data_IF_870170678794
#
_entry.id   IF_870170678794
#
_cell.length_a   1.000
_cell.length_b   1.000
_cell.length_c   1.000
_cell.angle_alpha   90.00
_cell.angle_beta   90.00
_cell.angle_gamma   90.00
#
_symmetry.space_group_name_H-M   'P 1'
#
loop_
_entity.id
_entity.type
_entity.pdbx_description
1 polymer ?
#
# COMPACT_ATOMS: atom_id res chain seq x y z
N UNK A 1 -0.87 12.81 5.87
CA UNK A 1 0.35 12.74 5.04
C UNK A 1 -0.31 13.35 3.50
N UNK A 2 -1.08 12.25 3.21
CA UNK A 2 -1.49 12.19 1.67
C UNK A 2 -2.86 11.70 1.66
N UNK A 3 -3.86 11.72 2.70
CA UNK A 3 -4.91 11.44 2.59
C UNK A 3 -5.49 10.13 2.65
N UNK A 4 -4.31 9.50 2.21
CA UNK A 4 -5.06 7.70 1.83
C UNK A 4 -6.11 6.82 3.22
N UNK A 5 -6.66 6.15 3.19
CA UNK A 5 -6.97 5.43 3.99
C UNK A 5 -7.04 4.23 4.00
N UNK A 6 -6.29 3.45 4.86
CA UNK A 6 -5.49 2.03 5.16
C UNK A 6 -6.69 0.78 4.91
N UNK A 7 -6.81 0.44 3.88
CA UNK A 7 -7.38 -0.56 3.90
C UNK A 7 -6.59 -1.97 3.33
N UNK A 8 -7.50 -3.28 3.73
CA UNK A 8 -6.89 -4.37 4.16
C UNK A 8 -6.86 -5.22 2.37
N UNK A 9 -8.24 -4.87 1.78
CA UNK A 9 -8.78 -5.09 0.27
C UNK A 9 -7.16 -4.65 -0.73
N UNK A 10 -6.87 -3.35 -0.10
CA UNK A 10 -5.91 -2.80 -1.19
C UNK A 10 -4.72 -2.56 -0.58
N UNK A 11 -4.56 -3.10 0.16
CA UNK A 11 -2.91 -3.75 0.51
C UNK A 11 -2.65 -5.13 -0.22
N UNK A 12 -3.99 -6.00 -0.18
CA UNK A 12 -4.43 -7.65 -0.55
C UNK A 12 -3.70 -7.50 -2.27
N UNK A 13 -4.50 -6.94 -2.87
CA UNK A 13 -4.83 -6.45 -3.95
C UNK A 13 -4.28 -4.95 -4.44
N UNK A 14 -3.29 -4.03 -4.92
CA UNK A 14 -2.45 -3.39 -4.83
C UNK A 14 -3.09 -2.07 -5.84
N UNK A 15 -3.87 -2.90 -6.95
CA UNK A 15 -4.40 -2.48 -8.31
C UNK A 15 -6.06 -2.27 -7.94
N UNK A 16 -6.59 -2.87 -6.72
CA UNK A 16 -7.83 -2.61 -6.57
C UNK A 16 -7.96 -1.43 -6.50
N UNK A 17 -9.32 -0.18 -7.16
CA UNK A 17 -9.68 0.65 -6.97
C UNK A 17 -11.27 0.78 -6.67
N UNK A 18 -11.16 1.29 -5.82
CA UNK A 18 -12.64 1.75 -4.74
C UNK A 18 -12.70 1.21 -3.08
N UNK A 19 -13.57 1.42 -2.57
CA UNK A 19 -13.66 0.86 -1.37
C UNK A 19 -13.64 1.76 -0.35
N UNK A 20 -12.71 2.01 0.49
CA UNK A 20 -11.94 3.53 1.35
C UNK A 20 -11.34 4.52 0.56
N UNK A 21 -11.02 3.86 -0.45
CA UNK A 21 -9.98 4.92 -1.40
C UNK A 21 -10.69 5.07 -2.82
N UNK A 22 -11.02 5.87 -3.18
CA UNK A 22 -11.22 6.33 -4.83
C UNK A 22 -9.94 5.25 -5.31
N UNK A 23 -8.77 6.09 -5.36
CA UNK A 23 -7.55 5.19 -6.36
C UNK A 23 -7.40 4.13 -5.88
N UNK A 24 -6.62 2.76 -6.81
CA UNK A 24 -5.70 2.09 -6.23
C UNK A 24 -4.62 2.31 -5.27
N UNK A 25 -4.15 1.20 -4.44
CA UNK A 25 -2.76 1.52 -3.98
C UNK A 25 -1.71 2.08 -5.00
N UNK A 26 -1.54 1.68 -5.85
CA UNK A 26 -0.73 1.77 -6.95
C UNK A 26 -0.72 3.04 -7.64
N UNK A 27 -2.33 3.74 -7.86
CA UNK A 27 -2.50 4.67 -8.35
C UNK A 27 -1.92 5.90 -7.37
N UNK A 28 -2.26 5.62 -6.37
CA UNK A 28 -2.37 6.42 -5.15
C UNK A 28 -0.77 6.71 -4.60
N UNK A 29 0.37 5.82 -5.05
CA UNK A 29 1.37 5.97 -4.85
C UNK A 29 2.01 6.67 -5.90
N UNK A 30 1.80 6.92 -7.31
CA UNK A 30 2.04 7.52 -7.93
C UNK A 30 1.45 9.07 -7.85
N UNK A 31 0.18 8.86 -7.66
CA UNK A 31 -0.26 10.34 -7.59
C UNK A 31 0.50 11.08 -5.93
N UNK A 32 1.17 10.80 -5.38
CA UNK A 32 1.83 11.27 -4.15
C UNK A 32 3.15 11.63 -4.60
N UNK A 33 3.22 11.15 -5.53
CA UNK A 33 4.81 11.36 -6.21
C UNK A 33 4.59 12.76 -6.92
N UNK A 34 3.61 13.33 -7.52
CA UNK A 34 3.37 14.48 -8.36
C UNK A 34 2.38 15.13 -7.76
N UNK A 35 1.83 15.16 -6.92
CA UNK A 35 0.91 16.09 -6.21
C UNK A 35 0.84 16.14 -4.68
N UNK A 36 1.57 15.20 -4.02
CA UNK A 36 1.74 15.11 -2.70
C UNK A 36 0.74 14.29 -1.38
N UNK A 37 -0.84 13.95 -2.40
CA UNK A 37 -1.53 12.92 -1.89
C UNK A 37 -2.25 11.93 -3.19
N UNK A 38 -2.94 11.19 -2.36
CA UNK A 38 -3.45 9.95 -3.28
C UNK A 38 -4.08 10.08 -4.10
N UNK A 39 -4.49 11.52 -4.41
CA UNK A 39 -5.46 11.75 -5.37
C UNK A 39 -5.35 13.33 -5.35
N UNK A 40 -5.61 13.64 -6.54
CA UNK A 40 -5.10 15.23 -7.02
C UNK A 40 -6.26 16.17 -6.15
N UNK A 41 -7.63 15.84 -6.11
CA UNK A 41 -8.83 16.39 -5.31
C UNK A 41 -8.30 16.33 -3.31
N UNK A 42 -7.20 15.42 -3.00
CA UNK A 42 -7.16 15.34 -1.77
C UNK A 42 -6.20 16.28 -1.26
N UNK A 43 -5.49 17.22 -1.92
CA UNK A 43 -4.19 18.22 -2.10
C UNK A 43 -4.97 18.70 -0.87
N UNK A 44 -5.85 19.64 -1.07
CA UNK A 44 -6.25 20.25 -0.15
C UNK A 44 -7.06 20.08 1.29
N UNK A 45 -6.53 18.65 1.55
CA UNK A 45 -6.72 18.09 2.85
C UNK A 45 -5.45 17.32 3.29
N UNK A 46 -4.31 17.85 2.95
CA UNK A 46 -2.78 17.30 3.34
C UNK A 46 -2.15 18.58 3.55
N UNK A 47 -1.32 17.77 4.15
CA UNK A 47 0.31 18.96 3.98
C UNK A 47 1.47 17.91 3.82
N UNK A 48 2.55 18.60 3.53
CA UNK A 48 3.61 18.26 4.32
C UNK A 48 4.29 17.33 4.86
N UNK A 49 4.85 16.43 4.64
CA UNK A 49 5.65 15.74 5.84
C UNK A 49 6.65 16.39 6.55
N UNK A 50 6.63 16.11 7.80
CA UNK A 50 7.36 17.24 8.73
C UNK A 50 8.81 16.20 8.75
N UNK A 51 9.77 17.17 9.83
CA UNK A 51 11.41 16.19 9.93
C UNK A 51 11.06 14.68 10.89
N UNK A 52 10.01 14.95 11.72
CA UNK A 52 9.79 14.10 12.59
C UNK A 52 8.57 13.20 12.66
N UNK A 53 8.21 12.75 11.02
CA UNK A 53 7.49 12.22 10.47
C UNK A 53 8.11 10.85 9.49
N UNK A 54 9.40 10.58 9.97
CA UNK A 54 10.07 9.82 8.69
C UNK A 54 9.05 8.75 7.75
N UNK A 55 9.86 8.08 7.05
CA UNK A 55 9.06 6.92 6.32
C UNK A 55 9.63 5.72 6.84
N UNK A 56 9.07 4.53 7.54
CA UNK A 56 9.65 3.26 7.88
C UNK A 56 10.61 2.97 6.52
N UNK A 57 11.66 2.39 7.68
CA UNK A 57 13.20 2.10 6.78
C UNK A 57 13.16 1.38 5.92
N UNK A 58 12.28 0.10 6.07
CA UNK A 58 11.72 -0.92 5.04
C UNK A 58 10.91 -0.22 3.86
N UNK A 59 10.41 0.50 3.88
CA UNK A 59 9.37 1.22 3.29
C UNK A 59 9.53 1.52 1.57
N UNK A 60 8.90 1.23 0.46
CA UNK A 60 9.58 1.67 -0.85
C UNK A 60 8.00 1.31 -1.30
N UNK A 61 8.19 2.29 -2.72
CA UNK A 61 6.83 2.04 -3.89
C UNK A 61 6.76 0.41 -4.01
N UNK A 62 5.71 0.41 -4.30
CA UNK A 62 5.48 -1.06 -4.72
C UNK A 62 5.96 -1.56 -6.20
N UNK A 63 6.89 -2.63 -5.93
CA UNK A 63 7.51 -2.91 -7.44
C UNK A 63 6.82 -4.45 -7.65
N UNK A 64 6.06 -4.55 -8.86
CA UNK A 64 5.49 -5.12 -8.80
C UNK A 64 6.38 -6.63 -9.39
N UNK A 65 7.81 -6.65 -9.76
CA UNK A 65 8.56 -7.29 -10.26
C UNK A 65 9.12 -8.00 -8.90
N UNK A 66 9.06 -7.63 -7.91
CA UNK A 66 9.90 -8.25 -7.08
C UNK A 66 8.66 -8.28 -5.52
N UNK A 67 7.71 -7.75 -5.38
CA UNK A 67 6.67 -8.13 -4.64
C UNK A 67 5.27 -8.55 -4.99
N UNK A 68 5.50 -9.88 -4.17
CA UNK A 68 4.41 -10.56 -4.94
C UNK A 68 2.83 -10.18 -4.36
N UNK A 69 2.08 -9.95 -4.70
CA UNK A 69 0.93 -9.84 -4.95
C UNK A 69 -0.14 -10.77 -5.31
N UNK A 70 -1.20 -11.52 -4.49
CA UNK A 70 -2.17 -11.91 -5.06
C UNK A 70 -3.08 -11.08 -6.32
N UNK A 71 -3.18 -12.14 -7.77
CA UNK A 71 -4.07 -11.16 -8.87
C UNK A 71 -5.18 -10.70 -8.11
N UNK A 72 -6.04 -9.74 -8.75
CA UNK A 72 -6.41 -8.82 -8.40
C UNK A 72 -8.12 -10.12 -8.33
N UNK A 73 -8.88 -10.19 -7.22
CA UNK A 73 -9.85 -11.09 -7.30
C UNK A 73 -10.09 -12.76 -7.00
N UNK A 74 -8.29 -12.99 -7.19
CA UNK A 74 -8.16 -14.04 -6.99
C UNK A 74 -7.88 -14.32 -5.07
N UNK A 75 -8.51 -15.19 -4.26
CA UNK A 75 -8.22 -15.78 -2.94
C UNK A 75 -7.04 -16.50 -2.74
N UNK A 76 -5.72 -16.70 -2.73
CA UNK A 76 -4.92 -17.36 -3.06
C UNK A 76 -4.98 -18.03 -1.87
N UNK A 77 -5.16 -17.51 -0.39
CA UNK A 77 -4.70 -18.17 0.88
C UNK A 77 -6.27 -17.69 1.91
N UNK A 78 -6.88 -18.22 2.83
CA UNK A 78 -7.48 -17.68 4.03
C UNK A 78 -6.65 -15.90 4.12
N UNK A 79 -7.46 -15.19 4.52
CA UNK A 79 -6.87 -13.84 5.24
C UNK A 79 -5.98 -14.39 6.77
N UNK A 80 -5.25 -13.69 6.52
CA UNK A 80 -4.39 -13.29 7.48
C UNK A 80 -5.26 -13.62 9.29
N UNK A 81 -4.41 -13.85 10.26
CA UNK A 81 -5.57 -13.54 11.90
C UNK A 81 -4.58 -12.26 12.04
N UNK A 82 -3.39 -12.28 12.02
CA UNK A 82 -2.18 -10.94 11.34
C UNK A 82 -2.47 -10.00 10.47
N UNK A 83 -3.55 -9.09 10.50
CA UNK A 83 -3.53 -8.08 8.91
C UNK A 83 -1.75 -6.91 8.92
N UNK A 84 -1.01 -7.38 9.83
CA UNK A 84 0.22 -6.38 9.72
C UNK A 84 1.21 -7.30 8.55
N UNK A 85 1.06 -8.70 8.31
CA UNK A 85 1.65 -9.34 7.22
C UNK A 85 1.14 -8.73 6.06
N UNK A 86 0.33 -7.99 5.70
CA UNK A 86 -0.59 -7.67 4.78
C UNK A 86 0.48 -5.91 3.94
N UNK A 87 1.20 -5.80 4.72
CA UNK A 87 2.02 -4.14 4.84
C UNK A 87 3.20 -5.26 4.09
N UNK A 88 3.36 -4.81 2.78
CA UNK A 88 4.57 -5.50 2.25
C UNK A 88 6.02 -4.99 2.37
N UNK A 89 6.28 -3.72 2.95
CA UNK A 89 7.19 -3.47 3.19
C UNK A 89 7.93 -3.91 4.67
N UNK A 90 6.99 -4.54 5.18
CA UNK A 90 7.52 -5.03 6.69
C UNK A 90 8.24 -6.62 6.48
N UNK A 91 7.94 -7.32 5.29
CA UNK A 91 8.52 -8.82 5.29
C UNK A 91 9.37 -8.61 3.87
N UNK A 92 10.30 -7.58 4.02
CA UNK A 92 11.37 -7.28 2.06
C UNK A 92 11.85 -8.95 2.30
N UNK A 93 12.52 -9.67 3.31
CA UNK A 93 13.82 -10.30 3.63
C UNK A 93 13.10 -11.83 4.02
N UNK A 94 11.48 -12.09 4.12
CA UNK A 94 11.04 -13.11 4.77
C UNK A 94 10.01 -13.42 3.67
N UNK A 95 10.14 -13.20 2.64
CA UNK A 95 8.76 -13.26 1.55
C UNK A 95 7.69 -12.93 1.86
N UNK A 96 7.21 -11.61 1.03
CA UNK A 96 6.08 -11.03 1.48
C UNK A 96 4.81 -12.01 1.14
N UNK A 97 4.01 -12.04 2.07
CA UNK A 97 3.01 -12.52 2.26
C UNK A 97 2.89 -14.12 2.53
N UNK A 98 4.23 -14.80 2.20
CA UNK A 98 4.04 -16.37 2.55
C UNK A 98 5.86 -16.41 3.07
N UNK A 99 5.78 -17.08 4.19
CA UNK A 99 7.61 -17.54 4.56
C UNK A 99 7.27 -18.85 4.01
N UNK A 100 8.17 -19.17 2.88
CA UNK A 100 8.78 -20.56 2.81
C UNK A 100 8.38 -21.34 3.76
N UNK A 101 8.22 -22.34 3.61
CA UNK A 101 8.23 -23.61 4.48
C UNK A 101 9.45 -24.20 3.89
#
# INVERSE_FOLDING_TARGET
MCFWEDDQVQLRWPDWAGGANRPSLIEAQANFKVFGACDERSVVHVRPPRDDEPLDPNWHPIDLERDHFERRGNQEAPWPDDRTVLYWWRYRDAGFWRRGG
#
